data_IF_638030088496
#
_entry.id   IF_638030088496
#
_cell.length_a   1.000
_cell.length_b   1.000
_cell.length_c   1.000
_cell.angle_alpha   90.00
_cell.angle_beta   90.00
_cell.angle_gamma   90.00
#
_symmetry.space_group_name_H-M   'P 1'
#
loop_
_entity.id
_entity.type
_entity.pdbx_description
1 polymer ?
#
# COMPACT_ATOMS: atom_id res chain seq x y z
N UNK A 1 3.39 26.06 10.75
CA UNK A 1 3.11 24.46 11.89
C UNK A 1 1.49 24.78 11.92
N UNK A 2 1.07 25.97 12.01
CA UNK A 2 -0.81 26.30 11.89
C UNK A 2 -1.49 24.77 10.74
N UNK A 3 -0.37 24.83 9.86
CA UNK A 3 -0.56 23.85 8.89
C UNK A 3 -0.89 22.57 9.09
N UNK A 4 -0.40 21.68 10.55
CA UNK A 4 -0.58 20.35 10.95
C UNK A 4 -1.73 19.89 11.84
N UNK A 5 -2.33 21.40 12.28
CA UNK A 5 -3.64 21.10 13.25
C UNK A 5 -4.65 21.74 12.10
N UNK A 6 -4.42 22.80 11.61
CA UNK A 6 -5.27 23.37 10.45
C UNK A 6 -6.14 22.76 9.83
N UNK A 7 -4.86 21.84 9.06
CA UNK A 7 -5.07 21.31 7.97
C UNK A 7 -5.31 19.73 7.84
N UNK A 8 -3.41 19.59 8.15
CA UNK A 8 -3.35 17.85 7.70
C UNK A 8 -3.43 17.23 8.81
N UNK A 9 -4.22 17.18 9.95
CA UNK A 9 -5.12 16.70 11.07
C UNK A 9 -6.13 16.46 10.76
N UNK A 10 -7.36 17.09 10.55
CA UNK A 10 -8.28 17.28 9.81
C UNK A 10 -8.31 16.28 8.72
N UNK A 11 -7.65 16.50 7.69
CA UNK A 11 -7.73 15.88 6.60
C UNK A 11 -7.25 14.18 6.78
N UNK A 12 -6.03 13.70 7.65
CA UNK A 12 -6.03 12.12 8.20
C UNK A 12 -7.24 11.46 9.05
N UNK A 13 -7.96 12.61 9.54
CA UNK A 13 -9.21 12.43 10.19
C UNK A 13 -10.32 12.32 9.47
N UNK A 14 -10.52 12.66 8.35
CA UNK A 14 -11.35 13.06 7.07
C UNK A 14 -11.46 11.83 6.30
N UNK A 15 -10.29 11.04 6.63
CA UNK A 15 -10.27 10.21 5.62
C UNK A 15 -11.21 8.83 5.57
N UNK A 16 -12.11 8.72 4.27
CA UNK A 16 -12.89 7.48 4.64
C UNK A 16 -12.36 6.28 4.99
N UNK A 17 -13.25 5.64 6.22
CA UNK A 17 -13.11 4.04 6.38
C UNK A 17 -13.56 2.97 6.02
N UNK A 18 -13.93 3.17 4.62
CA UNK A 18 -13.94 2.45 3.22
C UNK A 18 -13.52 2.36 2.34
N UNK A 19 -13.30 1.38 1.26
CA UNK A 19 -12.64 1.27 0.40
C UNK A 19 -13.41 2.15 -0.94
N UNK A 20 -12.78 2.70 -1.93
CA UNK A 20 -13.66 3.69 -2.83
C UNK A 20 -14.25 2.43 -3.78
N UNK A 21 -15.26 2.60 -4.31
CA UNK A 21 -15.92 1.82 -5.50
C UNK A 21 -15.44 2.00 -6.80
N UNK A 22 -14.76 2.73 -7.14
CA UNK A 22 -14.58 2.63 -8.83
C UNK A 22 -12.99 3.49 -8.44
N UNK A 23 -11.63 3.12 -9.45
CA UNK A 23 -10.21 3.34 -9.82
C UNK A 23 -10.29 4.57 -9.49
N UNK A 24 -10.49 5.52 -10.19
CA UNK A 24 -10.17 7.74 -9.85
C UNK A 24 -10.18 7.47 -8.44
N UNK A 25 -11.09 7.18 -7.80
CA UNK A 25 -11.60 7.55 -6.28
C UNK A 25 -10.45 6.96 -5.62
N UNK A 26 -9.70 5.62 -5.82
CA UNK A 26 -8.79 4.94 -5.30
C UNK A 26 -7.37 5.51 -5.61
N UNK A 27 -7.32 5.77 -7.06
CA UNK A 27 -5.92 6.87 -7.35
C UNK A 27 -6.13 8.14 -6.06
N UNK A 28 -7.03 8.72 -6.04
CA UNK A 28 -7.03 9.94 -5.45
C UNK A 28 -6.84 9.56 -3.84
N UNK A 29 -7.81 8.59 -3.20
CA UNK A 29 -7.37 8.44 -2.12
C UNK A 29 -5.76 7.46 -1.80
N UNK A 30 -5.12 7.13 -2.39
CA UNK A 30 -3.98 6.74 -2.14
C UNK A 30 -2.69 7.91 -2.09
N UNK A 31 -3.11 8.96 -3.44
CA UNK A 31 -2.18 10.09 -3.60
C UNK A 31 -2.55 10.70 -1.85
N UNK A 32 -3.63 10.40 -1.61
CA UNK A 32 -3.74 11.82 -0.04
C UNK A 32 -3.37 10.99 0.95
N UNK A 33 -3.09 9.52 1.22
CA UNK A 33 -2.69 9.02 1.79
C UNK A 33 -0.67 9.58 1.81
N UNK A 34 -0.06 9.64 0.31
CA UNK A 34 0.92 9.23 0.14
C UNK A 34 1.58 10.90 0.60
N UNK A 35 0.51 12.01 -0.15
CA UNK A 35 0.95 13.24 0.29
C UNK A 35 1.06 13.04 1.64
N UNK A 36 0.01 13.29 2.78
CA UNK A 36 0.53 13.26 4.36
C UNK A 36 1.66 12.38 4.96
N UNK A 37 1.29 11.15 4.31
CA UNK A 37 3.15 10.55 4.87
C UNK A 37 4.79 11.53 4.26
N UNK A 38 4.17 12.24 3.28
CA UNK A 38 5.56 12.99 2.44
C UNK A 38 5.30 14.18 3.47
N UNK A 39 4.52 15.33 3.97
CA UNK A 39 4.03 16.23 4.82
C UNK A 39 4.41 15.95 6.40
N UNK A 40 4.45 14.45 6.83
CA UNK A 40 5.00 14.12 8.05
C UNK A 40 6.33 13.93 7.97
N UNK A 41 7.17 13.65 6.78
CA UNK A 41 8.53 13.01 6.74
C UNK A 41 9.05 14.66 6.53
N UNK A 42 8.89 15.51 5.99
CA UNK A 42 9.14 16.61 5.87
C UNK A 42 9.23 17.35 6.93
N UNK A 43 8.58 17.48 7.84
CA UNK A 43 8.04 17.87 8.45
C UNK A 43 8.90 17.36 9.76
N UNK A 44 9.53 16.03 9.76
CA UNK A 44 10.10 15.37 10.74
C UNK A 44 11.32 16.06 11.04
N UNK A 45 12.02 16.32 9.64
CA UNK A 45 13.42 16.92 9.45
C UNK A 45 13.60 18.20 10.27
N UNK A 46 12.79 19.23 10.49
CA UNK A 46 12.39 20.64 10.98
C UNK A 46 12.29 20.76 12.72
N UNK A 47 13.59 21.25 13.24
CA UNK A 47 13.80 22.12 14.24
C UNK A 47 12.45 22.36 15.13
N UNK A 48 11.35 21.32 15.90
CA UNK A 48 9.93 21.12 15.92
C UNK A 48 9.65 22.35 17.33
N UNK A 49 9.11 22.98 17.82
CA UNK A 49 8.94 23.49 19.41
C UNK A 49 7.97 21.94 19.81
N UNK A 50 8.13 22.21 21.64
CA UNK A 50 7.24 20.93 22.01
C UNK A 50 5.97 20.70 21.49
N UNK A 51 5.17 22.26 21.49
CA UNK A 51 3.78 22.05 20.87
C UNK A 51 3.59 21.42 19.68
N UNK A 52 4.39 21.36 18.66
CA UNK A 52 4.72 21.44 17.12
C UNK A 52 5.00 19.76 17.10
N UNK A 53 5.96 19.40 17.47
CA UNK A 53 6.44 17.56 18.27
C UNK A 53 4.67 17.00 18.73
N UNK A 54 4.20 17.62 19.52
CA UNK A 54 2.74 17.25 19.83
C UNK A 54 1.87 17.25 18.65
N UNK A 55 1.44 17.91 17.79
CA UNK A 55 0.90 17.91 16.55
C UNK A 55 1.31 16.96 15.95
N UNK A 56 2.54 16.77 15.56
CA UNK A 56 3.04 16.02 14.47
C UNK A 56 2.66 14.24 15.19
N UNK A 57 3.01 14.10 16.38
CA UNK A 57 2.68 12.82 17.23
C UNK A 57 1.06 12.33 16.68
N UNK A 58 -0.19 13.86 17.04
CA UNK A 58 -1.13 13.02 16.59
C UNK A 58 -1.57 12.72 15.35
N UNK A 59 -0.50 13.65 14.61
CA UNK A 59 -0.87 13.44 12.99
C UNK A 59 -0.37 12.10 12.42
N UNK A 60 0.79 11.41 13.18
CA UNK A 60 1.12 10.55 12.64
C UNK A 60 0.39 9.06 13.57
N UNK A 61 -0.22 8.90 14.93
CA UNK A 61 -1.47 8.12 15.06
C UNK A 61 -2.50 8.42 14.20
N UNK A 62 -2.82 9.50 14.18
CA UNK A 62 -4.43 9.50 13.72
C UNK A 62 -4.14 8.73 11.84
N UNK A 63 -3.18 8.97 11.19
CA UNK A 63 -2.75 8.35 10.12
C UNK A 63 -2.39 7.23 9.81
N UNK A 64 -1.83 6.62 10.61
CA UNK A 64 -1.37 5.12 11.37
C UNK A 64 -2.75 4.13 11.38
N UNK A 65 -3.39 4.75 12.88
CA UNK A 65 -4.80 4.17 12.77
C UNK A 65 -5.99 3.92 11.78
N UNK A 66 -5.79 4.99 10.74
CA UNK A 66 -7.15 5.28 9.50
C UNK A 66 -6.07 4.45 7.98
N UNK A 67 -4.59 4.22 8.37
CA UNK A 67 -3.81 3.24 7.13
C UNK A 67 -4.05 1.58 7.33
N UNK A 68 -4.25 1.25 8.98
CA UNK A 68 -4.60 0.16 9.73
C UNK A 68 -6.45 -0.18 8.99
N UNK A 69 -6.86 0.50 9.29
CA UNK A 69 -8.24 0.09 8.89
C UNK A 69 -8.44 0.20 7.36
N UNK A 70 -8.05 0.70 6.25
CA UNK A 70 -8.26 1.45 5.05
C UNK A 70 -7.58 0.54 3.96
N UNK A 71 -6.18 0.15 4.24
CA UNK A 71 -5.87 -0.51 3.33
C UNK A 71 -6.06 -2.05 3.28
N UNK A 72 -6.67 -2.70 4.04
CA UNK A 72 -6.88 -3.91 3.86
C UNK A 72 -8.48 -4.05 3.62
N UNK A 73 -8.96 -3.18 3.43
CA UNK A 73 -10.44 -2.76 2.68
C UNK A 73 -9.64 -2.61 1.51
N UNK A 74 -9.40 -1.67 1.14
CA UNK A 74 -8.84 -1.23 -0.17
C UNK A 74 -8.21 -2.27 -1.46
N UNK A 75 -7.19 -3.25 -0.78
CA UNK A 75 -6.88 -4.46 -1.29
C UNK A 75 -7.57 -5.15 -1.81
N UNK A 76 -8.62 -5.69 -0.78
CA UNK A 76 -9.64 -6.87 -1.01
C UNK A 76 -10.73 -5.77 -2.35
N UNK A 77 -10.94 -4.48 -2.47
CA UNK A 77 -12.08 -3.72 -2.89
C UNK A 77 -10.82 -4.31 -5.13
N UNK A 78 -9.90 -3.89 -3.93
CA UNK A 78 -8.94 -3.65 -5.65
C UNK A 78 -8.81 -5.29 -6.46
N UNK A 79 -8.60 -6.36 -5.25
CA UNK A 79 -8.65 -7.22 -6.36
C UNK A 79 -10.12 -7.92 -6.87
N UNK A 80 -11.21 -7.49 -6.35
CA UNK A 80 -12.43 -7.72 -6.63
C UNK A 80 -12.42 -6.67 -8.21
N UNK A 81 -11.83 -5.97 -7.91
CA UNK A 81 -12.02 -4.83 -9.49
C UNK A 81 -11.19 -5.62 -10.48
N UNK A 82 -9.81 -6.02 -10.38
CA UNK A 82 -9.05 -6.66 -11.09
C UNK A 82 -9.28 -8.10 -11.68
N UNK A 83 -10.16 -8.83 -10.79
CA UNK A 83 -10.79 -10.05 -11.67
C UNK A 83 -11.75 -9.45 -12.69
N UNK A 84 -12.89 -8.49 -12.13
CA UNK A 84 -13.60 -8.48 -12.91
C UNK A 84 -13.29 -7.59 -14.56
N UNK A 85 -12.10 -6.85 -14.47
CA UNK A 85 -11.28 -6.72 -15.55
C UNK A 85 -10.15 -7.77 -16.25
N UNK A 86 -9.56 -8.71 -15.26
CA UNK A 86 -9.36 -9.47 -16.20
C UNK A 86 -9.83 -11.22 -16.20
N UNK A 87 -11.15 -11.13 -15.72
CA UNK A 87 -11.60 -12.48 -16.31
C UNK A 87 -12.10 -12.68 -17.78
N UNK A 88 -12.14 -11.76 -18.72
CA UNK A 88 -12.04 -11.78 -20.28
C UNK A 88 -11.37 -11.92 -20.81
N UNK A 89 -10.37 -12.19 -19.99
CA UNK A 89 -8.60 -12.72 -20.46
C UNK A 89 -8.01 -14.18 -20.21
N UNK A 90 -9.36 -14.66 -19.38
CA UNK A 90 -9.22 -15.89 -18.84
C UNK A 90 -8.58 -15.95 -17.58
N UNK A 91 -8.05 -14.66 -16.76
CA UNK A 91 -7.45 -14.17 -15.38
C UNK A 91 -8.43 -14.13 -13.99
N UNK A 92 -8.12 -15.41 -13.51
CA UNK A 92 -9.15 -15.12 -11.96
C UNK A 92 -7.87 -15.01 -11.68
N UNK A 93 -8.50 -13.95 -10.38
CA UNK A 93 -7.45 -12.81 -8.95
C UNK A 93 -8.25 -13.24 -8.19
N UNK A 94 -7.65 -13.74 -6.77
CA UNK A 94 -7.51 -13.76 -5.91
C UNK A 94 -6.94 -13.59 -4.39
N UNK A 95 -7.34 -13.40 -2.95
CA UNK A 95 -6.58 -12.70 -2.16
C UNK A 95 -6.23 -14.03 -1.59
N UNK A 96 -4.75 -14.24 -1.34
CA UNK A 96 -3.84 -15.07 -0.01
C UNK A 96 -3.91 -14.84 0.83
N UNK A 97 -4.04 -15.03 2.21
CA UNK A 97 -3.33 -14.80 3.86
C UNK A 97 -3.50 -12.85 3.91
N UNK A 98 -4.66 -12.22 3.08
CA UNK A 98 -4.95 -10.74 3.19
C UNK A 98 -4.19 -9.97 2.58
N UNK A 99 -3.04 -10.33 2.16
CA UNK A 99 -1.90 -9.20 1.62
C UNK A 99 -1.32 -10.12 0.41
N UNK A 100 -1.69 -11.16 -0.10
CA UNK A 100 -0.97 -11.61 -1.13
C UNK A 100 -2.11 -11.99 -2.39
N UNK A 101 -2.02 -11.19 -3.65
CA UNK A 101 -2.55 -11.44 -4.89
C UNK A 101 -2.22 -12.70 -5.56
N UNK A 102 -2.97 -13.42 -6.01
CA UNK A 102 -2.83 -14.61 -6.77
C UNK A 102 -3.46 -14.38 -8.29
N UNK A 103 -2.67 -14.43 -9.32
CA UNK A 103 -3.64 -14.08 -10.90
C UNK A 103 -3.78 -15.88 -11.36
N UNK A 104 -4.33 -16.42 -11.87
CA UNK A 104 -4.92 -18.30 -12.36
C UNK A 104 -5.06 -17.80 -14.01
N UNK A 105 -4.31 -18.29 -14.88
CA UNK A 105 -4.76 -17.97 -15.55
C UNK A 105 -3.60 -18.69 -16.97
N UNK A 106 -4.08 -19.34 -18.56
CA UNK A 106 -3.22 -20.10 -19.00
C UNK A 106 -1.99 -19.01 -19.35
N UNK A 107 -2.28 -17.72 -20.04
CA UNK A 107 -0.82 -16.60 -20.13
C UNK A 107 -0.18 -16.64 -19.66
N UNK A 108 0.17 -17.31 -18.25
CA UNK A 108 0.85 -17.00 -17.34
C UNK A 108 1.70 -18.64 -17.32
N UNK A 109 1.73 -19.37 -18.90
CA UNK A 109 2.76 -20.39 -19.04
C UNK A 109 4.12 -20.05 -19.49
N UNK A 110 3.93 -18.66 -20.21
CA UNK A 110 5.14 -17.46 -20.55
C UNK A 110 5.56 -16.86 -19.64
N UNK A 111 7.04 -17.09 -18.82
CA UNK A 111 7.90 -16.25 -18.17
C UNK A 111 7.08 -14.72 -18.36
N UNK A 112 7.98 -14.36 -19.98
CA UNK A 112 7.50 -13.07 -20.33
C UNK A 112 6.50 -12.30 -20.28
N UNK A 113 5.02 -12.61 -20.17
CA UNK A 113 3.71 -12.58 -19.80
C UNK A 113 3.66 -12.27 -18.43
N UNK A 114 4.45 -13.00 -17.34
CA UNK A 114 4.64 -13.08 -15.87
C UNK A 114 4.84 -11.60 -15.98
N UNK A 115 6.27 -11.65 -16.31
CA UNK A 115 7.16 -9.98 -16.07
C UNK A 115 6.20 -8.97 -16.49
N UNK A 116 5.74 -9.04 -17.65
CA UNK A 116 5.16 -7.94 -18.07
C UNK A 116 3.84 -7.47 -17.18
N UNK A 117 3.16 -8.77 -16.51
CA UNK A 117 2.16 -8.34 -15.88
C UNK A 117 2.56 -7.84 -14.42
N UNK A 118 4.14 -8.52 -13.96
CA UNK A 118 4.13 -7.55 -12.75
C UNK A 118 4.61 -6.29 -12.94
N UNK A 119 5.05 -6.11 -14.03
CA UNK A 119 6.05 -4.57 -14.34
C UNK A 119 4.29 -3.18 -14.48
N UNK A 120 3.35 -4.00 -15.01
CA UNK A 120 2.22 -3.05 -14.53
C UNK A 120 1.76 -3.31 -13.01
N UNK A 121 1.51 -4.53 -12.52
CA UNK A 121 1.04 -4.32 -11.38
C UNK A 121 1.73 -3.62 -10.09
N UNK A 122 2.81 -4.13 -10.14
CA UNK A 122 3.86 -3.87 -8.95
C UNK A 122 3.26 -2.27 -8.42
N UNK A 123 3.56 -1.19 -8.79
CA UNK A 123 3.48 -0.21 -8.48
C UNK A 123 2.12 0.08 -7.40
N UNK A 124 1.35 0.05 -8.14
CA UNK A 124 -0.39 -0.10 -7.42
C UNK A 124 -0.10 -1.42 -6.54
N UNK A 125 0.31 -2.23 -6.23
CA UNK A 125 0.32 -3.23 -5.32
C UNK A 125 0.88 -3.15 -4.47
N UNK A 126 2.09 -2.41 -4.14
CA UNK A 126 3.35 -1.78 -3.54
C UNK A 126 2.78 -0.90 -2.45
N UNK A 127 1.77 0.00 -3.06
CA UNK A 127 1.29 1.43 -2.75
C UNK A 127 -0.13 0.96 -1.73
N UNK A 128 -0.78 -0.34 -1.69
CA UNK A 128 -1.59 -0.91 -1.29
C UNK A 128 -1.34 -1.85 -0.37
N UNK A 129 0.00 -1.78 -0.23
CA UNK A 129 0.50 -2.88 0.76
C UNK A 129 0.68 -4.48 0.77
N UNK A 130 0.49 -4.69 -0.64
CA UNK A 130 0.41 -6.03 -1.00
C UNK A 130 1.83 -6.23 -0.21
N UNK A 131 2.06 -7.42 0.36
CA UNK A 131 3.49 -8.42 0.46
C UNK A 131 3.76 -9.15 -0.78
N UNK A 132 2.82 -9.80 -1.23
CA UNK A 132 3.73 -10.51 -2.75
C UNK A 132 2.59 -11.23 -3.64
N UNK A 133 2.59 -11.36 -4.62
CA UNK A 133 2.16 -11.46 -5.74
C UNK A 133 2.46 -12.91 -6.38
N UNK A 134 1.58 -13.84 -6.69
CA UNK A 134 1.40 -15.38 -6.97
C UNK A 134 0.92 -15.61 -8.37
N UNK A 135 1.97 -16.20 -9.47
CA UNK A 135 1.28 -16.50 -11.07
C UNK A 135 1.36 -17.45 -11.18
N UNK A 136 0.24 -18.19 -11.39
CA UNK A 136 0.30 -19.59 -11.75
C UNK A 136 -0.83 -19.75 -13.59
N UNK A 137 -0.33 -20.67 -14.33
CA UNK A 137 -1.09 -21.49 -15.55
C UNK A 137 -2.14 -21.54 -15.14
N UNK A 138 -2.37 -22.49 -14.04
CA UNK A 138 -3.60 -23.71 -13.99
C UNK A 138 -3.72 -23.38 -12.75
N UNK A 139 -5.22 -23.81 -12.04
CA UNK A 139 -5.92 -23.79 -10.97
C UNK A 139 -5.40 -25.41 -9.85
N UNK A 140 -5.17 -25.93 -10.80
CA UNK A 140 -4.78 -27.59 -10.42
C UNK A 140 -3.32 -27.45 -10.06
N UNK A 141 -2.09 -27.15 -10.43
CA UNK A 141 -0.77 -26.71 -10.22
C UNK A 141 -0.46 -25.85 -8.96
N UNK A 142 0.07 -26.86 -7.86
CA UNK A 142 0.30 -25.72 -6.54
C UNK A 142 1.59 -24.46 -6.47
N UNK A 143 2.39 -25.01 -7.61
CA UNK A 143 3.86 -24.22 -8.13
C UNK A 143 2.75 -23.18 -9.08
N UNK A 144 3.50 -21.99 -8.85
CA UNK A 144 3.17 -20.94 -9.60
C UNK A 144 4.79 -19.87 -9.28
N UNK A 145 4.98 -18.85 -9.92
CA UNK A 145 5.73 -17.84 -9.87
C UNK A 145 5.65 -17.04 -8.75
N UNK A 146 6.49 -16.53 -7.82
CA UNK A 146 6.02 -15.80 -6.49
C UNK A 146 6.77 -14.58 -6.57
N UNK A 147 6.06 -13.81 -6.73
CA UNK A 147 7.21 -12.33 -5.76
C UNK A 147 6.88 -11.69 -4.93
N UNK A 148 7.91 -11.05 -4.17
CA UNK A 148 7.32 -10.54 -3.20
C UNK A 148 7.69 -9.31 -3.19
N UNK A 149 6.64 -8.76 -2.30
CA UNK A 149 6.89 -7.14 -2.61
C UNK A 149 7.14 -6.30 -1.10
N UNK A 150 8.46 -5.55 -0.80
CA UNK A 150 9.20 -4.91 0.53
C UNK A 150 8.00 -3.39 0.29
N UNK A 151 7.02 -4.24 0.93
CA UNK A 151 5.64 -3.04 1.44
C UNK A 151 5.76 -3.08 3.25
N UNK A 152 5.79 -1.95 3.72
CA UNK A 152 5.98 -1.40 5.04
C UNK A 152 4.17 -1.89 5.42
N UNK A 153 4.14 -2.11 7.04
CA UNK A 153 3.12 -2.92 7.56
C UNK A 153 2.25 -1.72 7.55
N UNK A 154 0.92 -1.76 7.48
CA UNK A 154 -0.18 -1.02 7.40
C UNK A 154 -0.02 0.07 7.88
N UNK A 155 0.67 0.23 9.43
CA UNK A 155 0.52 1.06 10.45
C UNK A 155 1.39 2.49 10.01
N UNK A 156 2.74 1.67 9.43
CA UNK A 156 3.84 2.47 9.36
C UNK A 156 3.94 3.51 8.63
N UNK A 157 4.46 4.42 8.47
CA UNK A 157 4.36 6.16 7.60
C UNK A 157 5.39 5.96 6.84
N UNK A 158 5.09 6.08 5.35
CA UNK A 158 6.17 5.50 4.67
C UNK A 158 5.85 6.37 3.17
N UNK A 159 6.86 6.83 2.86
CA UNK A 159 7.21 7.63 1.81
C UNK A 159 6.84 7.01 0.25
N UNK A 160 5.97 7.40 -0.76
CA UNK A 160 6.36 6.35 -1.37
C UNK A 160 6.52 6.82 -2.77
N UNK A 161 8.24 6.71 -2.93
CA UNK A 161 9.42 7.32 -4.53
C UNK A 161 8.70 7.20 -5.43
N UNK A 162 7.56 6.42 -6.32
CA UNK A 162 7.17 5.96 -7.67
C UNK A 162 7.56 4.74 -7.93
N UNK A 163 8.79 4.35 -7.08
CA UNK A 163 9.27 2.76 -7.48
C UNK A 163 9.44 1.80 -6.23
N UNK A 164 8.92 2.40 -4.66
CA UNK A 164 9.38 1.81 -3.74
C UNK A 164 8.85 2.57 -2.29
N UNK A 165 9.23 2.21 -0.98
CA UNK A 165 9.17 3.13 -0.10
C UNK A 165 10.36 3.53 0.60
N UNK A 166 10.36 5.17 1.08
CA UNK A 166 11.58 5.78 1.48
C UNK A 166 11.18 5.10 3.16
N UNK A 167 12.69 4.80 3.69
CA UNK A 167 12.05 4.56 5.37
C UNK A 167 12.35 6.44 5.86
N UNK A 168 11.78 6.25 6.74
CA UNK A 168 12.07 7.65 7.44
C UNK A 168 13.44 7.51 8.00
N UNK A 169 13.88 8.61 7.99
CA UNK A 169 14.86 8.80 8.35
C UNK A 169 14.54 9.68 9.87
N UNK A 170 14.62 9.76 10.63
CA UNK A 170 14.15 10.47 11.81
C UNK A 170 13.24 9.88 13.06
N UNK A 171 12.94 8.78 12.96
CA UNK A 171 12.42 8.23 14.17
C UNK A 171 12.73 6.39 14.57
N UNK A 172 13.69 6.45 15.21
CA UNK A 172 14.28 5.27 15.67
C UNK A 172 13.06 3.70 15.96
N UNK A 173 12.55 2.67 15.20
CA UNK A 173 12.24 1.84 15.39
C UNK A 173 13.21 1.01 16.59
N UNK A 174 12.51 0.38 17.77
CA UNK A 174 13.31 -0.31 18.32
C UNK A 174 14.35 -1.43 17.78
N UNK A 175 15.57 -2.05 17.97
CA UNK A 175 15.93 -3.35 17.73
C UNK A 175 14.98 -4.07 17.70
N UNK A 176 15.32 -5.27 16.65
CA UNK A 176 14.36 -6.78 16.75
C UNK A 176 14.00 -7.43 15.04
N UNK A 177 14.92 -7.13 14.22
CA UNK A 177 14.93 -8.70 13.07
C UNK A 177 16.40 -9.26 13.01
N UNK A 178 17.14 -10.05 13.55
CA UNK A 178 18.46 -11.02 13.38
C UNK A 178 18.05 -11.77 12.31
N UNK A 179 18.06 -12.20 11.05
CA UNK A 179 17.96 -13.07 10.23
C UNK A 179 17.73 -14.39 11.29
N UNK A 180 17.01 -15.38 10.96
CA UNK A 180 17.45 -16.47 11.49
C UNK A 180 16.33 -17.23 9.88
#
# INVERSE_FOLDING_TARGET
>A
MERVQNYWLPEARGLPDAAPVDDSAFGKLLTQIDGLATNIEDGSTLALSAQQQKAQGQLVAALSAKQKRLLPTMRRKYADMLDGKLFRRDIRVEMVGGATLRLTGPIFVRNANVEDMEAELEPVLARLRFRGVEYRWSSYVAEGLKYDLAAPADGEIARWTGNGFAKMTGFEPLEGSSRR
#
